data_IF_291891800093
#
_entry.id   IF_291891800093
#
_cell.length_a   1.000
_cell.length_b   1.000
_cell.length_c   1.000
_cell.angle_alpha   90.00
_cell.angle_beta   90.00
_cell.angle_gamma   90.00
#
_symmetry.space_group_name_H-M   'P 1'
#
loop_
_entity.id
_entity.type
_entity.pdbx_description
1 polymer ?
#
# COMPACT_ATOMS: atom_id res chain seq x y z
N UNK A 1 21.56 -34.64 24.47
CA UNK A 1 22.26 -35.43 25.85
C UNK A 1 22.23 -35.02 26.70
N UNK A 2 22.91 -35.42 27.85
CA UNK A 2 22.32 -35.25 29.10
C UNK A 2 23.66 -34.12 29.55
N UNK A 3 24.09 -33.97 29.11
CA UNK A 3 25.58 -31.78 28.80
C UNK A 3 24.69 -31.28 28.69
N UNK A 4 23.01 -31.16 28.29
CA UNK A 4 22.50 -30.27 27.61
C UNK A 4 22.70 -30.04 26.49
N UNK A 5 23.43 -30.21 25.85
CA UNK A 5 23.96 -30.41 24.22
C UNK A 5 23.09 -31.16 23.37
N UNK A 6 22.78 -30.38 21.71
CA UNK A 6 21.87 -30.25 21.42
C UNK A 6 22.15 -31.81 20.01
N UNK A 7 21.34 -32.28 19.78
CA UNK A 7 21.61 -34.06 18.82
C UNK A 7 20.85 -33.47 17.51
N UNK A 8 21.69 -33.20 16.77
CA UNK A 8 21.48 -32.93 15.80
C UNK A 8 20.76 -34.14 14.54
N UNK A 9 21.22 -35.31 15.04
CA UNK A 9 20.53 -36.80 14.35
C UNK A 9 20.33 -37.85 15.56
N UNK A 10 19.56 -38.99 15.64
CA UNK A 10 19.76 -39.92 16.36
C UNK A 10 20.62 -41.06 15.92
N UNK A 11 21.83 -41.30 16.05
CA UNK A 11 22.31 -42.08 15.58
C UNK A 11 21.69 -43.50 15.33
N UNK A 12 20.87 -43.87 16.05
CA UNK A 12 20.07 -45.53 16.26
C UNK A 12 19.01 -45.58 15.13
N UNK A 13 18.40 -44.51 14.71
CA UNK A 13 17.74 -44.18 13.82
C UNK A 13 17.84 -43.55 12.58
N UNK A 14 17.67 -44.14 11.61
CA UNK A 14 17.82 -43.16 9.94
C UNK A 14 17.00 -41.97 9.88
N UNK A 15 17.65 -41.41 9.60
CA UNK A 15 17.32 -39.99 8.96
C UNK A 15 15.69 -40.01 8.78
N UNK A 16 15.08 -38.94 9.21
CA UNK A 16 13.36 -38.28 9.31
C UNK A 16 13.82 -37.08 8.90
N UNK A 17 12.87 -36.45 7.97
CA UNK A 17 12.74 -35.43 7.12
C UNK A 17 12.67 -33.99 8.14
N UNK A 18 12.71 -34.23 9.63
CA UNK A 18 12.74 -32.74 10.58
C UNK A 18 14.33 -33.05 11.39
N UNK A 19 15.38 -33.74 11.03
CA UNK A 19 16.36 -33.79 11.38
C UNK A 19 17.04 -32.84 12.00
N UNK A 20 17.50 -31.68 12.91
CA UNK A 20 18.17 -30.71 12.87
C UNK A 20 17.59 -29.28 13.05
N UNK A 21 15.80 -29.56 12.42
CA UNK A 21 15.29 -28.38 12.58
C UNK A 21 15.19 -27.43 14.14
N UNK A 22 14.89 -28.50 15.10
CA UNK A 22 14.75 -27.77 16.18
C UNK A 22 16.12 -27.50 16.83
N UNK A 23 17.41 -27.41 16.49
CA UNK A 23 18.57 -26.93 16.45
C UNK A 23 18.35 -25.66 15.82
N UNK A 24 18.00 -25.15 14.74
CA UNK A 24 17.94 -23.73 14.16
C UNK A 24 16.56 -22.71 14.93
N UNK A 25 16.09 -23.67 15.87
CA UNK A 25 14.61 -23.17 16.34
C UNK A 25 15.84 -22.66 17.85
N UNK A 26 16.70 -23.31 18.41
CA UNK A 26 17.24 -23.42 19.56
C UNK A 26 18.61 -22.45 19.77
N UNK A 27 19.46 -22.13 18.99
CA UNK A 27 20.06 -22.14 18.87
C UNK A 27 19.92 -20.20 18.46
N UNK A 28 19.23 -19.47 18.52
CA UNK A 28 18.98 -18.07 18.82
C UNK A 28 19.90 -17.10 17.80
N UNK A 29 20.79 -17.98 17.00
CA UNK A 29 21.55 -16.82 16.25
C UNK A 29 21.19 -17.00 14.91
N UNK A 30 20.64 -17.71 14.21
CA UNK A 30 19.44 -17.26 12.95
C UNK A 30 18.59 -16.70 13.20
N UNK A 31 18.13 -15.35 12.44
CA UNK A 31 17.07 -14.72 13.03
C UNK A 31 16.82 -13.65 11.86
N UNK A 32 15.44 -13.74 11.94
CA UNK A 32 15.15 -12.07 10.61
C UNK A 32 14.36 -11.11 11.31
N UNK A 33 14.63 -9.73 10.95
CA UNK A 33 14.86 -8.85 11.73
C UNK A 33 14.20 -7.74 10.47
N UNK A 34 13.24 -7.34 10.42
CA UNK A 34 12.22 -6.28 9.27
C UNK A 34 11.94 -5.34 10.74
N UNK A 35 12.13 -4.11 9.42
CA UNK A 35 11.99 -2.57 10.76
C UNK A 35 10.84 -1.84 9.25
N UNK A 36 9.73 -1.52 9.68
CA UNK A 36 8.70 -0.71 8.74
C UNK A 36 8.72 0.85 9.46
N UNK A 37 9.62 1.80 8.83
CA UNK A 37 9.25 3.06 9.38
C UNK A 37 8.15 3.93 8.02
N UNK A 38 7.55 4.74 8.69
CA UNK A 38 6.85 5.70 7.63
C UNK A 38 6.27 6.65 8.77
N UNK A 39 6.36 7.96 7.51
CA UNK A 39 6.56 9.16 7.78
C UNK A 39 5.70 9.77 7.28
N UNK A 40 4.14 10.84 7.89
CA UNK A 40 3.00 10.78 6.51
C UNK A 40 3.17 12.65 6.98
N UNK A 41 2.85 13.05 5.92
CA UNK A 41 2.21 14.84 6.69
C UNK A 41 1.39 15.40 5.44
N UNK A 42 0.07 15.67 6.01
CA UNK A 42 -0.98 15.86 5.34
C UNK A 42 -0.80 17.05 5.64
N UNK A 43 -1.30 18.11 4.21
CA UNK A 43 -1.64 19.85 4.65
C UNK A 43 -3.04 20.39 4.01
N UNK A 44 -3.46 20.92 4.25
CA UNK A 44 -5.16 21.01 3.92
C UNK A 44 -4.79 23.17 4.01
N UNK A 45 -5.58 23.37 2.85
CA UNK A 45 -5.84 24.78 2.81
C UNK A 45 -7.38 24.68 2.44
N UNK A 46 -8.83 25.70 3.11
CA UNK A 46 -9.37 26.21 2.49
C UNK A 46 -9.61 27.76 2.41
N UNK A 47 -10.50 28.10 1.12
CA UNK A 47 -10.22 29.46 1.41
C UNK A 47 -11.51 29.96 0.53
N UNK A 48 -12.25 30.33 1.58
CA UNK A 48 -13.97 30.65 1.10
C UNK A 48 -13.47 32.31 0.52
N UNK A 49 -13.86 32.12 -1.04
CA UNK A 49 -13.26 33.07 -2.07
C UNK A 49 -14.88 34.06 -1.98
N UNK A 50 -15.95 33.72 -1.95
CA UNK A 50 -17.55 33.78 -1.87
C UNK A 50 -18.51 33.25 -1.50
N UNK A 51 -19.33 33.97 -0.99
CA UNK A 51 -20.67 32.67 -0.66
C UNK A 51 -20.71 31.90 -1.53
N UNK A 52 -21.08 30.58 -1.14
CA UNK A 52 -21.10 29.42 -1.66
C UNK A 52 -19.65 28.89 -2.60
N UNK A 53 -18.84 29.69 -2.60
CA UNK A 53 -17.98 29.46 -3.68
C UNK A 53 -16.41 29.13 -2.34
N UNK A 54 -15.78 27.90 -2.66
CA UNK A 54 -14.78 27.34 -1.80
C UNK A 54 -13.64 26.98 -2.69
N UNK A 55 -12.15 27.31 -2.65
CA UNK A 55 -11.32 26.78 -2.92
C UNK A 55 -11.35 25.61 -2.23
N UNK A 56 -10.38 24.63 -2.02
CA UNK A 56 -9.49 23.63 -1.13
C UNK A 56 -8.27 23.18 -2.24
N UNK A 57 -7.02 22.98 -1.34
CA UNK A 57 -6.38 22.48 -1.52
C UNK A 57 -5.49 21.56 -0.41
N UNK A 58 -5.29 20.05 -0.91
CA UNK A 58 -4.82 19.51 -0.43
C UNK A 58 -3.65 18.80 -0.63
N UNK A 59 -2.52 18.48 0.18
CA UNK A 59 -0.90 17.90 -0.17
C UNK A 59 -0.87 16.61 1.10
N UNK A 60 -1.18 15.38 0.54
CA UNK A 60 0.00 14.21 1.25
C UNK A 60 1.26 13.96 0.92
N UNK A 61 2.03 13.63 1.43
CA UNK A 61 3.41 13.29 1.51
C UNK A 61 4.05 12.11 2.63
N UNK A 62 4.09 11.03 1.61
CA UNK A 62 3.70 9.71 2.57
C UNK A 62 5.63 9.34 2.39
N UNK A 63 6.53 8.99 3.30
CA UNK A 63 7.83 8.48 2.88
C UNK A 63 8.16 6.96 3.99
N UNK A 64 8.08 6.07 3.64
CA UNK A 64 8.23 4.87 3.78
C UNK A 64 9.59 4.03 3.50
N UNK A 65 10.30 3.69 4.65
CA UNK A 65 11.30 3.00 4.91
C UNK A 65 11.04 1.22 5.19
N UNK A 66 11.66 0.33 4.44
CA UNK A 66 11.47 -0.88 5.25
C UNK A 66 12.98 -1.52 4.95
N UNK A 67 13.67 -1.66 6.43
CA UNK A 67 15.08 -2.36 6.67
C UNK A 67 15.00 -3.93 6.89
N UNK A 68 15.41 -4.99 6.09
CA UNK A 68 15.38 -6.09 6.57
C UNK A 68 16.55 -6.79 6.06
N UNK A 69 17.06 -7.78 7.56
CA UNK A 69 18.30 -8.38 7.60
C UNK A 69 17.42 -9.70 7.98
N UNK A 70 18.17 -10.96 6.80
CA UNK A 70 18.14 -12.07 7.84
C UNK A 70 19.68 -13.05 7.21
N UNK A 71 19.44 -13.42 8.89
CA UNK A 71 20.87 -13.74 9.57
C UNK A 71 21.00 -15.32 9.44
N UNK A 72 21.30 -16.65 8.76
CA UNK A 72 21.45 -17.65 8.57
C UNK A 72 22.90 -18.01 9.23
N UNK A 73 22.69 -19.01 10.30
CA UNK A 73 24.23 -19.41 10.77
C UNK A 73 24.12 -20.78 10.55
N UNK A 74 25.31 -21.54 10.87
CA UNK A 74 25.36 -22.89 10.89
C UNK A 74 25.25 -23.59 12.40
N UNK A 75 24.22 -24.39 12.72
CA UNK A 75 24.01 -25.23 13.58
C UNK A 75 25.03 -25.99 14.06
N UNK A 76 25.10 -25.87 15.38
CA UNK A 76 26.09 -26.91 16.27
C UNK A 76 25.47 -28.01 16.69
N UNK A 77 26.19 -28.96 17.15
CA UNK A 77 25.45 -30.34 17.81
C UNK A 77 26.58 -30.69 18.37
N UNK A 78 25.85 -31.86 18.85
CA UNK A 78 26.97 -33.11 19.41
C UNK A 78 25.82 -34.28 19.08
N UNK A 79 26.77 -35.38 18.90
CA UNK A 79 26.33 -36.49 18.78
C UNK A 79 26.36 -37.36 19.85
N UNK A 80 27.52 -36.97 20.84
CA UNK A 80 27.52 -37.63 21.62
C UNK A 80 28.28 -36.34 22.64
N UNK A 81 28.18 -36.91 24.50
CA UNK A 81 28.75 -35.75 24.93
C UNK A 81 30.54 -35.10 24.65
N UNK A 82 30.35 -34.29 24.87
CA UNK A 82 31.71 -33.09 24.93
C UNK A 82 32.48 -33.27 23.23
N UNK A 83 31.33 -33.43 22.42
CA UNK A 83 31.93 -33.55 20.84
C UNK A 83 31.16 -32.63 19.90
N UNK A 84 31.56 -31.26 19.54
CA UNK A 84 31.05 -30.48 18.89
C UNK A 84 31.29 -30.56 17.44
N UNK A 85 29.79 -30.63 16.48
CA UNK A 85 30.02 -30.69 15.48
C UNK A 85 29.25 -29.64 14.50
N UNK A 86 29.35 -29.42 13.35
CA UNK A 86 28.98 -28.34 12.53
C UNK A 86 27.73 -29.53 11.51
N UNK A 87 26.41 -28.78 11.47
CA UNK A 87 25.75 -29.21 10.55
C UNK A 87 26.19 -28.85 8.97
N UNK A 88 26.19 -29.49 8.00
CA UNK A 88 26.68 -29.48 6.76
C UNK A 88 25.51 -29.82 5.53
N UNK A 89 24.14 -29.57 5.91
CA UNK A 89 23.30 -29.27 5.13
C UNK A 89 23.26 -27.82 4.14
N UNK A 90 22.91 -27.69 3.45
CA UNK A 90 22.89 -26.17 2.37
C UNK A 90 22.24 -25.37 3.12
N UNK A 91 20.94 -25.77 3.56
CA UNK A 91 20.31 -24.55 4.57
C UNK A 91 20.89 -24.58 5.88
N UNK A 92 21.77 -25.29 6.51
CA UNK A 92 22.62 -24.40 7.66
C UNK A 92 23.94 -23.35 7.07
N UNK A 93 23.82 -22.66 6.33
CA UNK A 93 24.54 -22.02 5.50
C UNK A 93 24.93 -20.81 6.13
N UNK A 94 25.97 -19.87 6.31
CA UNK A 94 26.60 -19.34 7.69
C UNK A 94 26.49 -17.96 6.56
N UNK A 95 24.66 -17.67 6.12
CA UNK A 95 24.04 -16.49 5.11
C UNK A 95 24.04 -15.23 5.60
N UNK A 96 24.35 -13.68 5.44
CA UNK A 96 23.88 -12.45 5.66
C UNK A 96 23.23 -11.98 4.37
N UNK A 97 21.57 -11.86 5.24
CA UNK A 97 21.04 -11.31 3.39
C UNK A 97 20.71 -10.13 3.87
N UNK A 98 20.68 -8.70 3.60
CA UNK A 98 19.66 -7.15 3.71
C UNK A 98 19.25 -6.85 3.15
N UNK A 99 18.47 -6.54 2.63
CA UNK A 99 17.30 -5.48 2.12
C UNK A 99 16.76 -4.68 2.60
N UNK A 100 17.16 -2.87 1.64
CA UNK A 100 16.61 -2.18 1.95
C UNK A 100 15.95 -1.40 1.04
N UNK A 101 14.42 -0.89 1.59
CA UNK A 101 13.60 -0.72 0.62
C UNK A 101 12.58 1.07 1.06
N UNK A 102 12.80 1.79 -0.25
CA UNK A 102 12.06 3.12 0.23
C UNK A 102 11.09 3.55 -0.71
N UNK A 103 10.38 4.32 -0.36
CA UNK A 103 9.18 4.87 -1.21
C UNK A 103 8.86 6.27 -0.61
N UNK A 104 8.26 6.94 -2.23
CA UNK A 104 7.93 8.43 -1.44
C UNK A 104 6.92 8.52 -2.38
N UNK A 105 5.53 8.73 -1.71
CA UNK A 105 5.01 8.95 -2.36
C UNK A 105 4.01 10.73 -2.01
N UNK A 106 3.61 10.69 -3.04
CA UNK A 106 3.38 12.37 -2.91
C UNK A 106 2.01 12.14 -3.78
N UNK A 107 0.99 13.08 -3.26
CA UNK A 107 -0.66 13.09 -4.00
C UNK A 107 -1.10 14.77 -3.78
N UNK A 108 -1.17 15.76 -4.48
CA UNK A 108 -2.46 16.64 -4.46
C UNK A 108 -3.44 17.03 -5.04
N UNK A 109 -4.37 17.16 -4.24
CA UNK A 109 -5.76 17.55 -4.99
C UNK A 109 -5.81 18.72 -5.08
N UNK A 110 -6.32 19.72 -5.59
CA UNK A 110 -7.33 20.90 -5.71
C UNK A 110 -8.19 21.11 -6.53
N UNK A 111 -9.32 21.97 -6.28
CA UNK A 111 -10.42 22.09 -6.53
C UNK A 111 -11.47 23.15 -5.82
N UNK A 112 -12.22 23.95 -6.97
CA UNK A 112 -13.46 24.48 -6.82
C UNK A 112 -14.68 23.86 -6.01
N UNK A 113 -15.04 24.44 -5.13
CA UNK A 113 -16.91 23.93 -4.70
C UNK A 113 -17.56 25.01 -4.85
N UNK A 114 -18.80 24.82 -5.52
CA UNK A 114 -19.85 25.92 -5.66
C UNK A 114 -21.21 25.51 -5.11
N UNK A 115 -21.57 25.85 -4.05
CA UNK A 115 -22.85 25.38 -3.37
C UNK A 115 -23.62 26.96 -3.18
N UNK A 116 -24.63 26.58 -3.92
CA UNK A 116 -25.95 27.98 -4.02
C UNK A 116 -27.11 27.60 -3.69
N UNK A 117 -28.20 28.24 -3.53
CA UNK A 117 -29.51 28.23 -3.58
C UNK A 117 -30.33 29.55 -3.84
N UNK A 118 -31.08 29.59 -4.89
CA UNK A 118 -31.62 30.74 -5.34
C UNK A 118 -32.85 30.22 -5.10
N UNK A 119 -33.87 31.05 -4.38
CA UNK A 119 -35.29 30.53 -4.33
C UNK A 119 -35.67 29.01 -4.45
N UNK A 120 -36.06 28.56 -5.06
CA UNK A 120 -36.34 26.88 -4.90
C UNK A 120 -35.40 26.06 -5.68
N UNK A 121 -34.46 26.74 -6.75
CA UNK A 121 -33.46 26.13 -7.42
C UNK A 121 -31.83 26.19 -6.55
N UNK A 122 -31.34 24.88 -6.12
CA UNK A 122 -30.31 24.73 -5.92
C UNK A 122 -29.24 24.18 -6.70
N UNK A 123 -28.12 24.85 -6.62
CA UNK A 123 -27.17 24.64 -7.81
C UNK A 123 -25.75 24.39 -6.89
N UNK A 124 -25.26 22.95 -7.47
CA UNK A 124 -23.68 23.02 -6.78
C UNK A 124 -22.68 22.25 -7.84
N UNK A 125 -21.44 22.67 -7.58
CA UNK A 125 -20.59 22.36 -8.81
C UNK A 125 -19.12 22.71 -8.02
N UNK A 126 -18.06 20.59 -8.71
CA UNK A 126 -17.18 20.69 -8.13
C UNK A 126 -16.17 20.64 -9.46
N UNK A 127 -15.11 21.89 -9.70
CA UNK A 127 -13.94 21.24 -10.50
C UNK A 127 -12.98 21.13 -10.03
N UNK A 128 -11.88 20.45 -10.61
CA UNK A 128 -10.58 19.99 -9.95
C UNK A 128 -9.69 19.24 -10.31
N UNK A 129 -8.37 19.03 -9.57
CA UNK A 129 -7.84 18.19 -10.54
C UNK A 129 -7.04 17.12 -8.89
N UNK A 130 -6.60 16.29 -9.47
CA UNK A 130 -5.70 15.15 -8.67
C UNK A 130 -4.64 14.64 -9.31
N UNK A 131 -3.40 14.89 -8.78
CA UNK A 131 -1.78 14.29 -9.49
C UNK A 131 -1.39 13.26 -7.73
N UNK A 132 -1.13 12.32 -8.65
CA UNK A 132 -0.35 11.06 -7.50
C UNK A 132 0.68 10.81 -8.23
N UNK A 133 2.13 10.85 -7.62
CA UNK A 133 3.51 9.93 -7.73
C UNK A 133 3.86 9.20 -6.89
N UNK A 134 4.25 8.29 -7.38
CA UNK A 134 5.46 7.57 -6.10
C UNK A 134 6.71 6.53 -7.05
N UNK A 135 7.20 7.08 -6.05
CA UNK A 135 9.08 6.62 -6.32
C UNK A 135 9.24 5.88 -5.61
N UNK A 136 9.21 4.34 -5.87
CA UNK A 136 9.82 3.31 -5.14
C UNK A 136 11.64 2.61 -5.28
N UNK A 137 12.78 2.43 -4.67
CA UNK A 137 13.85 1.91 -4.62
C UNK A 137 13.66 0.85 -3.99
N UNK A 138 14.58 -0.18 -4.18
CA UNK A 138 14.99 -1.22 -3.28
C UNK A 138 16.51 -1.56 -3.59
N UNK A 139 17.47 -1.91 -2.57
CA UNK A 139 18.58 -2.77 -2.18
C UNK A 139 18.80 -4.04 -1.91
N UNK A 140 18.91 -4.99 -2.55
CA UNK A 140 19.30 -6.22 -1.65
C UNK A 140 20.46 -6.66 -1.97
N UNK A 141 20.93 -7.51 -1.00
CA UNK A 141 22.72 -8.15 -0.70
C UNK A 141 22.71 -9.30 -0.03
N UNK A 142 23.13 -10.22 -1.01
CA UNK A 142 23.18 -10.97 0.07
C UNK A 142 24.92 -12.04 0.29
N UNK A 143 25.47 -12.31 1.17
CA UNK A 143 26.57 -13.16 0.74
C UNK A 143 26.62 -14.26 1.82
N UNK A 144 26.94 -15.29 1.33
CA UNK A 144 27.67 -16.78 2.37
C UNK A 144 28.92 -16.59 2.59
N UNK A 145 29.10 -17.73 3.73
CA UNK A 145 30.30 -18.43 4.36
C UNK A 145 30.96 -17.22 4.94
N UNK A 146 29.74 -15.96 6.03
CA UNK A 146 30.42 -14.97 7.14
C UNK A 146 31.04 -15.66 7.90
N UNK A 147 32.20 -15.72 7.91
CA UNK A 147 33.29 -15.91 9.22
C UNK A 147 32.74 -15.76 10.99
N UNK A 148 32.19 -14.64 11.33
CA UNK A 148 31.41 -14.49 12.96
C UNK A 148 29.57 -15.43 12.81
N UNK A 149 29.89 -16.00 13.51
CA UNK A 149 28.24 -16.24 13.85
C UNK A 149 27.43 -14.81 14.92
N UNK A 150 28.33 -14.35 15.48
CA UNK A 150 27.66 -13.14 16.36
C UNK A 150 27.54 -11.78 15.34
N UNK A 151 28.32 -11.67 14.23
CA UNK A 151 28.85 -10.54 13.71
C UNK A 151 27.76 -10.47 12.37
N UNK A 152 27.32 -9.17 11.81
CA UNK A 152 26.68 -9.12 10.82
C UNK A 152 27.11 -8.20 10.17
N UNK A 153 27.96 -8.38 9.83
CA UNK A 153 28.83 -7.59 8.50
C UNK A 153 29.59 -8.35 7.15
N UNK A 154 28.97 -8.00 5.90
CA UNK A 154 29.28 -8.61 5.02
C UNK A 154 30.97 -9.14 4.34
N UNK A 155 31.45 -7.79 4.98
CA UNK A 155 33.24 -7.96 4.85
C UNK A 155 33.94 -9.15 5.41
N UNK A 156 33.18 -10.04 6.58
CA UNK A 156 33.71 -11.35 7.12
C UNK A 156 33.30 -12.38 6.00
N UNK A 157 33.21 -12.41 4.99
CA UNK A 157 32.75 -13.27 4.41
C UNK A 157 33.90 -12.99 3.20
N UNK A 158 34.66 -14.20 2.10
CA UNK A 158 35.47 -14.23 1.65
C UNK A 158 35.51 -13.50 0.62
N UNK A 159 36.22 -12.43 -0.05
CA UNK A 159 36.52 -11.45 -0.52
C UNK A 159 35.74 -11.95 -2.23
N UNK A 160 35.01 -11.31 -3.31
CA UNK A 160 34.77 -12.04 -4.60
C UNK A 160 34.07 -13.42 -4.49
N UNK A 161 33.52 -13.73 -3.61
CA UNK A 161 33.07 -15.36 -3.73
C UNK A 161 31.38 -14.93 -2.74
N UNK A 162 30.46 -15.90 -3.70
CA UNK A 162 29.43 -16.33 -2.55
C UNK A 162 28.57 -14.74 -2.32
N UNK A 163 28.84 -13.80 -3.68
CA UNK A 163 27.54 -12.55 -2.94
C UNK A 163 26.75 -12.10 -4.46
N UNK A 164 25.61 -11.85 -3.49
CA UNK A 164 24.30 -11.53 -4.88
C UNK A 164 24.04 -9.98 -4.46
N UNK A 165 24.21 -8.81 -5.26
CA UNK A 165 23.46 -7.54 -5.61
C UNK A 165 22.99 -7.55 -6.21
N UNK A 166 21.46 -6.97 -5.91
CA UNK A 166 20.22 -6.70 -6.65
C UNK A 166 19.54 -5.20 -6.54
N UNK A 167 19.39 -4.95 -7.32
CA UNK A 167 18.02 -3.42 -6.87
C UNK A 167 17.81 -2.95 -8.19
N UNK A 168 16.74 -2.01 -7.81
CA UNK A 168 15.96 -1.74 -8.68
C UNK A 168 15.33 -0.74 -7.99
N UNK A 169 14.48 0.31 -8.88
CA UNK A 169 13.60 1.30 -9.06
C UNK A 169 12.13 1.39 -9.73
N UNK A 170 10.91 1.76 -9.40
CA UNK A 170 10.18 2.47 -9.86
C UNK A 170 9.45 3.47 -10.01
N UNK A 171 8.72 4.40 -10.88
CA UNK A 171 8.23 5.68 -10.93
C UNK A 171 6.95 5.24 -11.53
N UNK A 172 5.58 5.41 -10.73
CA UNK A 172 4.79 5.84 -11.47
C UNK A 172 4.10 7.31 -11.40
N UNK A 173 2.89 7.82 -11.96
CA UNK A 173 2.30 8.90 -11.97
C UNK A 173 1.12 8.81 -12.15
N UNK A 174 0.03 9.83 -11.47
CA UNK A 174 -1.47 9.70 -12.00
C UNK A 174 -1.57 11.09 -12.31
N UNK A 175 -2.54 11.24 -13.07
CA UNK A 175 -3.32 12.65 -13.13
C UNK A 175 -4.81 12.37 -13.58
N UNK A 176 -5.32 13.41 -12.82
CA UNK A 176 -6.87 13.26 -12.65
C UNK A 176 -7.94 14.96 -13.30
N UNK A 177 -8.52 15.17 -14.11
CA UNK A 177 -9.01 16.29 -14.09
C UNK A 177 -10.72 15.76 -13.70
N UNK A 178 -11.45 15.90 -13.00
CA UNK A 178 -12.96 16.48 -12.25
C UNK A 178 -13.49 17.19 -12.80
N UNK A 179 -15.03 17.11 -12.87
CA UNK A 179 -15.81 18.04 -12.70
C UNK A 179 -17.28 17.24 -12.72
N UNK A 180 -18.24 17.96 -11.72
CA UNK A 180 -19.43 17.49 -11.14
C UNK A 180 -20.23 19.50 -11.30
N UNK A 181 -21.66 18.79 -11.69
CA UNK A 181 -22.60 20.41 -11.52
C UNK A 181 -23.92 19.09 -11.12
N UNK A 182 -24.42 19.42 -9.90
CA UNK A 182 -26.15 19.39 -9.48
C UNK A 182 -26.86 20.36 -9.50
N UNK A 183 -28.23 19.86 -9.67
CA UNK A 183 -29.44 20.83 -9.98
C UNK A 183 -30.54 20.31 -9.22
N UNK A 184 -30.96 20.74 -8.04
CA UNK A 184 -32.36 20.39 -7.54
C UNK A 184 -33.08 21.80 -7.72
N UNK A 185 -34.41 21.13 -8.08
CA UNK A 185 -35.43 22.07 -8.14
C UNK A 185 -36.38 21.54 -6.70
N UNK A 186 -36.84 22.68 -6.07
CA UNK A 186 -37.37 22.63 -4.46
C UNK A 186 -37.27 21.11 -4.16
N UNK A 187 -36.19 20.37 -3.88
CA UNK A 187 -36.05 19.38 -3.26
C UNK A 187 -36.66 18.10 -3.80
N UNK A 188 -37.21 18.49 -5.12
CA UNK A 188 -37.98 17.53 -5.47
C UNK A 188 -37.47 16.99 -7.23
N UNK A 189 -37.29 17.78 -7.81
CA UNK A 189 -36.56 17.22 -9.34
C UNK A 189 -34.70 17.56 -9.25
N UNK A 190 -34.02 16.29 -9.23
CA UNK A 190 -32.66 16.26 -9.16
C UNK A 190 -32.26 15.53 -10.40
N UNK A 191 -30.97 16.41 -11.02
CA UNK A 191 -29.85 16.11 -12.09
C UNK A 191 -28.86 16.06 -11.25
N UNK A 192 -27.64 15.38 -11.88
CA UNK A 192 -26.39 15.31 -11.61
C UNK A 192 -25.82 14.94 -13.11
N UNK A 193 -24.57 15.80 -13.23
CA UNK A 193 -23.32 15.17 -14.32
C UNK A 193 -22.22 15.07 -13.67
N UNK A 194 -21.25 14.24 -13.91
CA UNK A 194 -19.90 14.21 -13.52
C UNK A 194 -19.18 13.41 -14.83
N UNK A 195 -17.95 14.15 -14.54
CA UNK A 195 -16.83 13.80 -16.08
C UNK A 195 -15.51 13.88 -15.60
N UNK A 196 -15.06 13.08 -15.78
CA UNK A 196 -13.44 12.49 -15.25
C UNK A 196 -12.74 12.16 -16.46
N UNK A 197 -11.25 12.84 -16.52
CA UNK A 197 -10.71 12.68 -17.30
C UNK A 197 -9.26 11.97 -16.50
N UNK A 198 -8.83 10.67 -16.67
CA UNK A 198 -7.89 9.97 -16.07
C UNK A 198 -6.86 9.81 -16.62
N UNK A 199 -5.45 10.59 -16.86
CA UNK A 199 -3.77 9.86 -17.20
C UNK A 199 -3.19 9.23 -15.96
N UNK A 200 -2.82 8.14 -16.61
CA UNK A 200 -1.70 6.64 -16.40
C UNK A 200 -0.49 6.86 -16.70
N UNK A 201 0.37 7.19 -16.10
CA UNK A 201 2.09 6.85 -16.59
C UNK A 201 2.14 5.17 -16.48
N UNK A 202 1.36 4.56 -16.17
CA UNK A 202 1.76 2.51 -16.54
C UNK A 202 1.02 2.26 -17.81
N UNK A 203 0.65 2.97 -18.39
CA UNK A 203 -0.19 2.57 -19.71
C UNK A 203 0.85 2.86 -20.66
N UNK A 204 0.83 2.11 -21.87
CA UNK A 204 2.00 3.00 -23.20
C UNK A 204 1.42 4.37 -23.76
N UNK A 205 2.12 5.05 -24.21
CA UNK A 205 2.10 6.29 -24.29
C UNK A 205 0.44 6.53 -25.04
N UNK A 206 -0.10 6.36 -26.04
CA UNK A 206 -1.28 6.35 -26.93
C UNK A 206 -2.22 5.65 -26.12
N UNK A 207 -2.33 5.13 -24.67
CA UNK A 207 -3.47 4.44 -23.68
C UNK A 207 -3.30 4.71 -22.57
N UNK A 208 -2.57 6.42 -22.52
CA UNK A 208 -2.62 6.72 -20.90
C UNK A 208 -3.94 7.32 -20.46
N UNK A 209 -4.59 7.86 -21.47
CA UNK A 209 -5.74 8.69 -21.03
C UNK A 209 -7.50 8.34 -21.13
N UNK A 210 -7.93 8.45 -20.64
CA UNK A 210 -9.78 7.82 -20.23
C UNK A 210 -10.85 9.06 -20.32
N UNK A 211 -11.60 9.68 -20.60
CA UNK A 211 -12.56 9.94 -19.82
C UNK A 211 -13.98 8.89 -19.43
N UNK A 212 -14.56 9.40 -18.64
CA UNK A 212 -15.62 8.80 -17.56
C UNK A 212 -16.51 9.58 -17.52
N UNK A 213 -17.77 10.03 -18.42
CA UNK A 213 -18.92 10.88 -18.40
C UNK A 213 -19.95 9.57 -17.02
N UNK A 214 -20.03 10.61 -16.27
CA UNK A 214 -22.28 9.90 -15.70
C UNK A 214 -23.01 10.77 -15.36
N UNK A 215 -23.98 9.98 -15.64
CA UNK A 215 -25.56 10.88 -15.60
C UNK A 215 -26.18 10.79 -14.52
N UNK A 216 -26.91 11.60 -14.10
CA UNK A 216 -28.22 10.64 -13.17
C UNK A 216 -29.38 11.95 -12.98
N UNK A 217 -30.66 11.21 -12.26
CA UNK A 217 -31.67 11.92 -12.33
C UNK A 217 -32.59 11.08 -10.84
N UNK A 218 -33.06 11.88 -10.35
CA UNK A 218 -34.06 11.48 -9.41
C UNK A 218 -35.22 12.38 -9.23
N UNK A 219 -36.11 11.67 -8.51
CA UNK A 219 -37.46 12.74 -8.19
C UNK A 219 -37.69 11.95 -6.88
N UNK A 220 -37.96 12.88 -6.00
CA UNK A 220 -38.50 13.06 -4.64
C UNK A 220 -40.07 12.81 -4.77
N UNK A 221 -40.75 11.57 -5.11
CA UNK A 221 -42.04 12.12 -4.52
C UNK A 221 -42.90 12.25 -3.70
N UNK A 222 -42.34 12.07 -2.48
CA UNK A 222 -42.38 12.28 -0.68
C UNK A 222 -42.68 14.03 -0.66
N UNK A 223 -41.82 14.87 -1.71
CA UNK A 223 -42.12 16.32 -1.69
C UNK A 223 -43.32 16.50 -1.86
N UNK A 224 -44.37 15.65 -2.93
CA UNK A 224 -45.13 16.26 -3.87
C UNK A 224 -46.63 16.34 -3.03
N UNK A 225 -47.28 17.21 -3.22
CA UNK A 225 -49.10 17.25 -2.29
C UNK A 225 -49.57 15.68 -2.27
N UNK A 226 -49.37 15.30 -3.48
CA UNK A 226 -50.25 14.02 -3.61
C UNK A 226 -49.92 13.12 -2.38
N UNK A 227 -48.70 13.39 -2.44
CA UNK A 227 -47.90 12.33 -1.08
C UNK A 227 -48.32 12.42 0.21
N UNK A 228 -48.56 13.59 0.46
CA UNK A 228 -49.19 13.71 2.26
C UNK A 228 -50.18 12.96 3.01
N UNK A 229 -51.31 12.47 2.36
CA UNK A 229 -52.16 11.35 2.66
C UNK A 229 -50.79 10.07 3.66
N UNK A 230 -49.53 9.39 2.81
CA UNK A 230 -48.96 8.28 2.96
C UNK A 230 -48.24 8.54 3.98
N UNK A 231 -47.79 10.25 3.61
CA UNK A 231 -45.99 10.84 4.16
C UNK A 231 -45.91 10.21 5.59
N UNK A 232 -46.86 10.01 6.26
CA UNK A 232 -47.16 9.15 7.99
C UNK A 232 -46.12 8.12 8.04
N UNK A 233 -46.36 7.26 6.91
CA UNK A 233 -45.65 5.75 6.88
C UNK A 233 -44.45 5.81 6.13
N UNK A 234 -44.30 6.71 5.15
CA UNK A 234 -43.62 6.77 3.59
C UNK A 234 -42.58 8.20 3.89
N UNK A 235 -42.16 8.72 4.99
CA UNK A 235 -40.94 10.38 5.16
C UNK A 235 -40.49 10.32 4.09
N UNK A 236 -40.02 9.68 3.79
CA UNK A 236 -38.42 9.80 2.18
C UNK A 236 -39.13 8.65 1.19
N UNK A 237 -39.50 9.07 -0.40
CA UNK A 237 -39.61 8.29 -1.56
C UNK A 237 -38.95 8.76 -2.05
N UNK A 238 -38.21 8.36 -2.93
CA UNK A 238 -37.37 9.27 -4.14
C UNK A 238 -36.82 7.92 -5.01
N UNK A 239 -36.86 7.85 -6.66
CA UNK A 239 -36.64 7.25 -7.77
C UNK A 239 -35.45 7.97 -8.39
N UNK A 240 -34.63 7.15 -8.63
CA UNK A 240 -32.72 7.12 -8.84
C UNK A 240 -32.92 6.75 -9.95
N UNK A 241 -32.59 6.89 -11.03
CA UNK A 241 -32.00 6.41 -12.27
C UNK A 241 -30.38 7.28 -12.38
N UNK A 242 -29.46 6.12 -12.88
CA UNK A 242 -28.16 6.34 -13.25
C UNK A 242 -27.65 5.87 -14.14
N UNK A 243 -27.07 6.50 -15.11
CA UNK A 243 -25.84 5.77 -16.22
C UNK A 243 -23.92 6.41 -16.08
N UNK A 244 -23.59 5.60 -16.40
CA UNK A 244 -21.65 6.38 -16.62
C UNK A 244 -21.09 5.07 -16.61
N UNK A 245 -19.77 5.46 -17.26
CA UNK A 245 -18.58 4.40 -17.74
C UNK A 245 -17.47 4.63 -17.03
N UNK A 246 -17.09 3.63 -16.37
CA UNK A 246 -15.92 3.48 -15.65
C UNK A 246 -14.60 3.01 -16.12
N UNK A 247 -13.93 3.64 -15.68
CA UNK A 247 -11.90 2.93 -15.67
C UNK A 247 -11.35 2.14 -14.74
N UNK A 248 -10.75 1.45 -15.22
CA UNK A 248 -10.10 0.62 -13.61
C UNK A 248 -8.10 0.81 -14.39
N UNK A 249 -7.40 1.22 -13.44
CA UNK A 249 -5.79 0.99 -14.07
C UNK A 249 -5.07 -0.17 -13.02
#
# INVERSE_FOLDING_TARGET
>A
NPDGTWVYQNPIQASGPSDGIHILIGDGTSKSIEENRYMTYSWSTIFKIMKGLTFTANYNFKHSTTDYMERSTRAKYSQYPGVEEVAQASWFSNKLAQEYEKSFYHNVDAYLNYDNTFNSHHIYAVAGFNYEQNHYKHHYATKLNIQSDNLNDFNLGEKGKDVTVQGGQSKWALLGYFGRIGYDYAGKYLAEFNIRWDASSRFPKDHRAGVFPSFAVGYRMSEEAFFDPIRKVFSNFKIRLSTGSLGNQ
#
